data_IF_802742641186
#
_entry.id   IF_802742641186
#
_cell.length_a   1.000
_cell.length_b   1.000
_cell.length_c   1.000
_cell.angle_alpha   90.00
_cell.angle_beta   90.00
_cell.angle_gamma   90.00
#
_symmetry.space_group_name_H-M   'P 1'
#
loop_
_entity.id
_entity.type
_entity.pdbx_description
1 polymer ?
#
# COMPACT_ATOMS: atom_id res chain seq x y z
N UNK A 1 -17.54 -2.78 67.94
CA UNK A 1 -16.59 -3.59 66.97
C UNK A 1 -17.28 -2.92 65.53
N UNK A 2 -16.52 -2.65 64.74
CA UNK A 2 -16.35 -2.33 63.41
C UNK A 2 -16.04 -3.37 62.61
N UNK A 3 -17.12 -3.81 61.67
CA UNK A 3 -16.93 -4.66 60.44
C UNK A 3 -16.69 -3.66 59.43
N UNK A 4 -15.80 -3.51 58.66
CA UNK A 4 -15.48 -2.65 57.57
C UNK A 4 -15.64 -3.34 56.28
N UNK A 5 -16.85 -3.89 55.99
CA UNK A 5 -17.36 -4.51 54.73
C UNK A 5 -16.49 -4.10 53.37
N UNK A 6 -15.27 -4.44 53.19
CA UNK A 6 -14.64 -4.29 51.99
C UNK A 6 -14.64 -4.13 50.56
N UNK A 7 -15.31 -3.48 50.14
CA UNK A 7 -16.04 -3.67 48.50
C UNK A 7 -14.97 -3.85 47.64
N UNK A 8 -14.19 -4.93 47.06
CA UNK A 8 -13.12 -5.73 46.37
C UNK A 8 -14.42 -5.61 45.03
N UNK A 9 -14.39 -4.22 44.09
CA UNK A 9 -14.61 -4.61 42.35
C UNK A 9 -13.46 -5.05 41.69
N UNK A 10 -12.99 -6.01 41.56
CA UNK A 10 -12.12 -6.75 40.48
C UNK A 10 -12.69 -6.25 39.06
N UNK A 11 -11.75 -5.12 39.03
CA UNK A 11 -11.69 -4.81 37.40
C UNK A 11 -10.42 -5.76 36.69
N UNK A 12 -11.64 -6.62 36.24
CA UNK A 12 -11.08 -7.42 35.33
C UNK A 12 -10.68 -6.49 34.05
N UNK A 13 -9.51 -5.73 33.68
CA UNK A 13 -9.16 -5.41 32.64
C UNK A 13 -8.78 -6.79 31.56
N UNK A 14 -9.88 -7.20 30.97
CA UNK A 14 -9.79 -7.88 29.73
C UNK A 14 -8.74 -6.65 28.54
N UNK A 15 -7.70 -6.65 28.54
CA UNK A 15 -7.07 -6.39 27.88
C UNK A 15 -7.36 -6.91 26.77
N UNK A 16 -8.06 -6.48 25.27
CA UNK A 16 -8.14 -7.01 24.30
C UNK A 16 -7.20 -6.56 23.64
N UNK A 17 -5.88 -7.31 23.73
CA UNK A 17 -4.89 -7.48 22.58
C UNK A 17 -5.58 -8.34 21.63
N UNK A 18 -5.97 -7.21 20.86
CA UNK A 18 -6.44 -7.33 19.41
C UNK A 18 -5.04 -7.44 18.84
N UNK A 19 -4.48 -9.12 18.98
CA UNK A 19 -3.93 -9.28 18.03
C UNK A 19 -4.74 -9.47 16.89
N UNK A 20 -4.22 -8.45 15.73
CA UNK A 20 -4.73 -8.82 14.75
C UNK A 20 -4.02 -10.26 14.48
N UNK A 21 -3.98 -10.92 14.10
CA UNK A 21 -3.85 -12.12 13.18
C UNK A 21 -3.08 -12.01 12.04
N UNK A 22 -1.59 -11.38 11.75
CA UNK A 22 -1.29 -10.97 10.30
C UNK A 22 -1.19 -12.22 9.84
N UNK A 23 -2.19 -11.85 8.25
CA UNK A 23 -2.23 -12.95 7.91
C UNK A 23 -1.09 -13.75 6.68
N UNK A 24 -1.39 -15.19 6.54
CA UNK A 24 -0.39 -16.15 6.66
C UNK A 24 0.47 -15.51 5.36
N UNK A 25 1.47 -15.65 4.70
CA UNK A 25 2.36 -15.40 3.83
C UNK A 25 2.29 -16.71 2.78
N UNK A 26 2.05 -16.13 1.53
CA UNK A 26 2.57 -17.41 0.77
C UNK A 26 4.09 -17.36 0.69
N UNK A 27 4.74 -18.62 0.24
CA UNK A 27 5.58 -18.90 -0.14
C UNK A 27 6.30 -17.95 -1.24
N UNK A 28 5.88 -17.21 -2.52
CA UNK A 28 5.77 -16.43 -3.49
C UNK A 28 6.58 -15.38 -2.61
N UNK A 29 5.56 -14.51 -1.93
CA UNK A 29 5.31 -13.40 -1.03
C UNK A 29 7.25 -13.34 -0.36
N UNK A 30 7.61 -14.35 0.49
CA UNK A 30 9.16 -14.16 0.94
C UNK A 30 10.09 -14.62 0.21
N UNK A 31 10.06 -14.93 -1.54
CA UNK A 31 10.81 -15.13 -2.22
C UNK A 31 11.12 -13.51 -3.10
N UNK A 32 10.20 -13.21 -3.27
CA UNK A 32 10.31 -11.81 -3.99
C UNK A 32 11.03 -10.59 -3.26
N UNK A 33 10.26 -10.51 -1.77
CA UNK A 33 11.00 -9.57 -0.91
C UNK A 33 12.76 -10.29 -0.26
N UNK A 34 12.73 -11.05 -0.52
CA UNK A 34 14.66 -11.59 -0.22
C UNK A 34 15.42 -10.49 -0.47
N UNK A 35 14.92 -9.81 -1.82
CA UNK A 35 16.65 -9.01 -2.36
C UNK A 35 16.78 -8.33 -1.06
N UNK A 36 18.59 -8.48 -1.26
CA UNK A 36 19.46 -7.55 -0.02
C UNK A 36 19.14 -6.24 0.16
N UNK A 37 19.43 -5.38 0.93
CA UNK A 37 19.29 -3.76 0.87
C UNK A 37 19.86 -3.57 -0.37
N UNK A 38 21.37 -3.83 0.07
CA UNK A 38 22.40 -3.55 -0.91
C UNK A 38 21.87 -3.50 -2.49
N UNK A 39 21.10 -4.78 -2.62
CA UNK A 39 20.73 -4.54 -4.10
C UNK A 39 19.67 -3.61 -4.73
N UNK A 40 19.07 -3.59 -3.50
CA UNK A 40 17.44 -2.36 -3.25
C UNK A 40 18.71 -1.10 -3.81
N UNK A 41 19.65 -0.60 -3.31
CA UNK A 41 19.69 0.41 -2.54
C UNK A 41 20.67 1.37 -4.07
N UNK A 42 20.89 0.05 -4.71
CA UNK A 42 21.89 0.69 -6.63
C UNK A 42 21.15 0.96 -7.47
N UNK A 43 19.91 0.92 -7.70
CA UNK A 43 18.97 1.59 -8.37
C UNK A 43 18.56 3.10 -7.97
N UNK A 44 19.45 3.88 -8.28
CA UNK A 44 19.21 5.50 -7.95
C UNK A 44 17.65 5.91 -7.09
N UNK A 45 18.44 6.98 -6.04
CA UNK A 45 18.15 8.11 -5.90
C UNK A 45 16.64 8.09 -4.49
N UNK A 46 17.40 8.78 -3.43
CA UNK A 46 16.85 9.19 -1.94
C UNK A 46 15.35 8.28 -1.88
N UNK A 47 15.76 7.53 -0.64
CA UNK A 47 14.28 6.79 -0.16
C UNK A 47 13.91 5.68 -0.74
N UNK A 48 14.51 4.46 -0.92
CA UNK A 48 13.97 3.33 -0.89
C UNK A 48 14.83 2.46 0.34
N UNK A 49 13.55 2.48 1.56
CA UNK A 49 13.81 1.29 2.26
C UNK A 49 12.76 0.60 2.12
N UNK A 50 12.98 -0.51 2.14
CA UNK A 50 11.99 -1.97 2.35
C UNK A 50 11.11 -2.28 1.21
N UNK A 51 11.21 -1.34 0.03
CA UNK A 51 10.38 -1.23 -0.95
C UNK A 51 9.68 -2.77 -1.27
N UNK A 52 8.62 -3.48 -1.43
CA UNK A 52 7.72 -4.80 -2.09
C UNK A 52 8.15 -4.31 -3.19
N UNK A 53 7.27 -4.97 -4.30
CA UNK A 53 7.50 -5.52 -5.22
C UNK A 53 5.91 -5.47 -5.65
N UNK A 54 6.01 -4.67 -7.06
CA UNK A 54 4.78 -5.07 -7.88
C UNK A 54 4.84 -5.77 -8.90
N UNK A 55 4.13 -7.05 -9.19
CA UNK A 55 4.25 -8.08 -10.25
C UNK A 55 3.18 -8.09 -11.12
N UNK A 56 3.49 -8.21 -12.30
CA UNK A 56 2.25 -8.64 -13.30
C UNK A 56 1.97 -9.82 -13.85
N UNK A 57 0.66 -10.22 -14.50
CA UNK A 57 0.11 -11.05 -14.99
C UNK A 57 -0.97 -10.67 -16.28
N UNK A 58 -0.80 -11.60 -17.30
CA UNK A 58 -2.40 -11.60 -17.71
C UNK A 58 -3.56 -12.50 -17.48
N UNK A 59 -3.39 -13.20 -16.24
CA UNK A 59 -3.54 -13.98 -15.39
C UNK A 59 -4.12 -13.53 -13.95
N UNK A 60 -4.91 -13.93 -13.34
CA UNK A 60 -4.87 -13.03 -11.53
C UNK A 60 -4.08 -14.44 -10.78
N UNK A 61 -3.22 -13.15 -10.54
CA UNK A 61 -2.26 -13.70 -9.59
C UNK A 61 -2.63 -13.97 -8.14
N UNK A 62 -2.23 -15.51 -8.14
CA UNK A 62 -2.98 -16.18 -6.22
C UNK A 62 -1.70 -15.16 -5.38
N UNK A 63 -3.28 -15.02 -4.54
CA UNK A 63 -2.22 -14.50 -3.13
C UNK A 63 -1.98 -15.12 -2.22
N UNK A 64 -1.57 -16.58 -2.04
CA UNK A 64 -0.85 -17.40 -1.55
C UNK A 64 -0.41 -19.02 -2.28
N UNK A 65 -0.05 -18.18 -3.44
CA UNK A 65 1.00 -19.39 -3.97
C UNK A 65 2.44 -19.43 -3.98
N UNK A 66 3.34 -21.04 -4.24
CA UNK A 66 4.07 -21.59 -4.26
C UNK A 66 4.87 -20.53 -5.38
N UNK A 67 6.23 -20.54 -4.71
CA UNK A 67 7.01 -19.83 -6.44
C UNK A 67 6.96 -20.28 -7.42
N UNK A 68 6.98 -22.19 -7.50
CA UNK A 68 6.37 -22.80 -9.05
C UNK A 68 5.35 -22.78 -9.61
N UNK A 69 4.13 -21.90 -8.39
CA UNK A 69 2.92 -21.92 -9.23
C UNK A 69 2.67 -20.54 -9.80
N UNK A 70 3.65 -19.39 -8.72
CA UNK A 70 3.40 -18.06 -9.34
C UNK A 70 3.78 -18.13 -10.55
N UNK A 71 5.71 -18.31 -10.35
CA UNK A 71 6.97 -17.60 -10.68
C UNK A 71 6.41 -17.48 -12.88
N UNK A 72 5.85 -18.80 -13.55
CA UNK A 72 5.53 -19.05 -14.41
C UNK A 72 4.58 -17.91 -15.07
N UNK A 73 3.32 -17.67 -14.05
CA UNK A 73 2.75 -16.62 -14.68
C UNK A 73 2.91 -15.30 -14.92
N UNK A 74 3.91 -15.03 -14.63
CA UNK A 74 4.35 -13.66 -14.26
C UNK A 74 5.06 -12.91 -15.52
N UNK A 75 4.67 -12.12 -16.27
CA UNK A 75 4.62 -11.51 -17.70
C UNK A 75 5.39 -10.04 -17.10
N UNK A 76 6.18 -9.65 -18.12
CA UNK A 76 6.84 -8.45 -18.06
C UNK A 76 6.49 -7.47 -19.28
N UNK A 77 5.90 -8.44 -20.58
CA UNK A 77 5.82 -7.70 -21.64
C UNK A 77 4.09 -7.56 -21.83
N UNK A 78 3.63 -6.81 -21.51
CA UNK A 78 2.26 -6.61 -22.70
C UNK A 78 1.88 -5.89 -24.12
N UNK A 79 0.86 -6.58 -24.72
CA UNK A 79 0.38 -5.45 -25.99
C UNK A 79 -0.77 -4.80 -25.51
N UNK A 80 -0.95 -4.29 -26.44
CA UNK A 80 -1.94 -3.51 -26.69
C UNK A 80 -3.31 -4.33 -26.84
N UNK A 81 -4.75 -4.41 -25.74
CA UNK A 81 -5.61 -4.97 -25.87
C UNK A 81 -5.17 -6.33 -24.55
N UNK A 82 -4.16 -6.68 -24.35
CA UNK A 82 -3.94 -8.04 -23.43
C UNK A 82 -4.82 -7.24 -22.42
N UNK A 83 -5.08 -8.53 -21.26
CA UNK A 83 -5.29 -8.04 -20.22
C UNK A 83 -4.28 -8.10 -19.08
N UNK A 84 -4.60 -7.02 -18.04
CA UNK A 84 -3.51 -6.87 -16.92
C UNK A 84 -3.99 -7.18 -15.51
N UNK A 85 -2.87 -8.10 -15.16
CA UNK A 85 -3.57 -8.35 -13.59
C UNK A 85 -2.27 -7.61 -12.85
N UNK A 86 -2.35 -6.66 -11.13
CA UNK A 86 -1.22 -6.32 -10.85
C UNK A 86 -1.26 -6.79 -9.44
N UNK A 87 -0.09 -7.28 -8.91
CA UNK A 87 -0.31 -8.01 -7.17
C UNK A 87 0.71 -6.82 -6.78
N UNK A 88 0.65 -6.49 -5.75
CA UNK A 88 1.42 -5.69 -4.90
C UNK A 88 1.50 -6.67 -3.81
N UNK A 89 2.73 -6.72 -3.12
CA UNK A 89 3.39 -7.68 -2.30
C UNK A 89 4.19 -6.46 -1.47
N UNK A 90 3.80 -6.07 -0.26
CA UNK A 90 4.86 -5.24 0.74
C UNK A 90 5.49 -6.35 1.91
N UNK A 91 6.33 -5.61 2.18
CA UNK A 91 7.19 -6.48 2.97
C UNK A 91 7.19 -6.71 4.84
N UNK A 92 5.95 -5.75 5.02
CA UNK A 92 4.69 -5.44 6.09
C UNK A 92 3.73 -5.56 6.08
N UNK A 93 2.55 -6.12 6.98
CA UNK A 93 1.22 -5.49 6.26
C UNK A 93 0.82 -4.32 6.32
N UNK A 94 -0.32 -3.26 5.92
CA UNK A 94 -0.30 -2.70 5.17
C UNK A 94 -0.66 -1.90 7.36
N UNK A 95 -1.23 -2.21 8.29
CA UNK A 95 -1.00 -1.82 9.42
C UNK A 95 -0.33 -1.63 10.21
N UNK A 96 1.01 -2.40 9.91
CA UNK A 96 2.19 -2.60 10.02
C UNK A 96 3.29 -1.25 9.71
N UNK A 97 2.83 -0.63 8.62
CA UNK A 97 3.70 0.51 8.11
C UNK A 97 4.02 1.32 9.01
N UNK A 98 5.13 1.93 9.36
CA UNK A 98 5.53 2.83 10.12
C UNK A 98 4.20 4.00 10.18
N UNK A 99 4.04 4.08 11.49
CA UNK A 99 3.08 5.08 11.62
C UNK A 99 1.97 4.31 11.47
N UNK A 100 1.32 3.50 11.31
CA UNK A 100 -0.55 2.45 10.85
C UNK A 100 -0.78 2.35 9.67
N UNK A 101 -2.21 1.85 9.87
CA UNK A 101 -2.90 2.07 8.60
C UNK A 101 -2.39 3.43 7.54
N UNK A 102 -2.49 3.10 6.23
CA UNK A 102 -2.48 4.60 5.59
C UNK A 102 -4.16 5.06 5.76
N UNK A 103 -4.20 6.38 5.10
CA UNK A 103 -5.52 7.02 4.57
C UNK A 103 -6.07 6.92 3.25
N UNK A 104 -4.56 6.66 2.35
CA UNK A 104 -4.61 6.77 0.93
C UNK A 104 -3.22 6.05 0.07
N UNK A 105 -3.84 4.94 -0.38
CA UNK A 105 -2.89 4.80 -1.52
C UNK A 105 -2.49 5.05 -2.98
N UNK A 106 -1.88 5.93 -3.07
CA UNK A 106 -1.46 6.21 -4.54
C UNK A 106 -1.23 5.25 -5.62
N UNK A 107 -1.42 4.83 -6.78
CA UNK A 107 -0.53 4.60 -8.19
C UNK A 107 -0.13 5.06 -8.98
N UNK A 108 0.88 5.32 -9.24
CA UNK A 108 1.62 6.01 -10.39
C UNK A 108 2.03 5.28 -11.18
N UNK A 109 1.74 5.54 -12.63
CA UNK A 109 2.67 5.22 -13.89
C UNK A 109 3.47 6.18 -14.03
N UNK A 110 4.88 5.75 -14.32
CA UNK A 110 5.69 6.47 -14.67
C UNK A 110 6.92 6.11 -16.50
N UNK A 111 6.79 6.94 -17.32
CA UNK A 111 7.45 6.64 -18.44
C UNK A 111 8.46 7.66 -18.49
N UNK A 112 9.64 6.70 -18.83
CA UNK A 112 10.84 7.83 -18.99
C UNK A 112 11.31 8.61 -17.54
N UNK A 113 11.14 8.37 -16.48
CA UNK A 113 11.44 9.16 -15.45
C UNK A 113 9.95 9.96 -15.00
N UNK A 114 9.21 10.47 -16.05
CA UNK A 114 8.22 11.13 -16.03
C UNK A 114 6.54 10.16 -15.21
N UNK A 115 6.00 10.87 -14.50
CA UNK A 115 4.70 10.52 -13.96
C UNK A 115 3.85 10.89 -15.47
N UNK A 116 2.86 9.85 -15.64
CA UNK A 116 2.16 10.13 -16.82
C UNK A 116 0.59 9.74 -16.01
N UNK A 117 0.04 9.26 -15.07
CA UNK A 117 -0.84 9.05 -14.31
C UNK A 117 -0.70 8.57 -12.98
N UNK A 118 -2.06 8.94 -12.14
CA UNK A 118 -1.93 8.74 -11.15
C UNK A 118 -3.15 8.77 -10.30
N UNK A 119 -3.32 7.65 -9.46
CA UNK A 119 -5.04 7.52 -8.98
C UNK A 119 -4.79 7.09 -7.59
N UNK A 120 -5.91 7.56 -6.78
CA UNK A 120 -5.47 7.30 -5.46
C UNK A 120 -6.81 6.47 -4.79
N UNK A 121 -6.62 5.65 -3.95
CA UNK A 121 -7.24 4.78 -3.61
C UNK A 121 -7.88 5.11 -1.98
N UNK A 122 -9.01 4.66 -1.47
CA UNK A 122 -9.19 5.61 0.16
C UNK A 122 -10.43 4.95 0.59
N UNK A 123 -10.70 4.66 1.55
CA UNK A 123 -11.52 4.10 2.52
C UNK A 123 -11.88 2.75 2.27
N UNK A 124 -13.01 2.30 2.05
CA UNK A 124 -12.60 0.88 1.70
C UNK A 124 -12.21 -0.24 0.48
N UNK A 125 -11.73 1.10 -0.44
CA UNK A 125 -11.02 0.57 -1.41
C UNK A 125 -9.23 0.55 -1.30
N UNK A 126 -9.61 0.11 0.35
CA UNK A 126 -8.16 -0.24 0.78
C UNK A 126 -7.77 -1.30 1.25
N UNK A 127 -6.70 -1.67 1.15
CA UNK A 127 -6.52 -3.04 1.58
C UNK A 127 -6.64 -3.18 3.18
N UNK A 128 -7.07 -4.49 3.45
CA UNK A 128 -7.43 -4.61 4.96
C UNK A 128 -6.30 -4.50 5.84
N UNK A 129 -6.14 -4.20 6.79
CA UNK A 129 -4.96 -3.88 7.72
C UNK A 129 -4.28 -4.46 7.91
N UNK A 130 -4.33 -6.19 7.81
CA UNK A 130 -3.50 -7.30 8.33
C UNK A 130 -2.55 -8.00 7.19
N UNK A 131 -3.12 -7.16 5.85
CA UNK A 131 -2.74 -7.31 4.28
C UNK A 131 -1.26 -7.25 4.39
N UNK A 132 -0.49 -8.10 3.62
CA UNK A 132 0.80 -8.05 3.28
C UNK A 132 0.98 -8.04 1.57
N UNK A 133 -0.52 -8.55 0.74
CA UNK A 133 -0.13 -8.28 -0.87
C UNK A 133 -1.94 -8.35 -0.74
N UNK A 134 -2.37 -7.35 -1.55
CA UNK A 134 -3.65 -7.38 -2.40
C UNK A 134 -3.04 -7.05 -3.84
N UNK A 135 -4.53 -7.92 -4.74
CA UNK A 135 -4.54 -7.34 -5.96
C UNK A 135 -4.74 -5.82 -6.34
N UNK A 136 -4.26 -5.01 -7.14
CA UNK A 136 -4.17 -4.12 -7.83
C UNK A 136 -5.79 -4.32 -8.64
N UNK A 137 -6.72 -4.00 -8.60
CA UNK A 137 -7.56 -3.87 -9.70
C UNK A 137 -7.02 -2.47 -10.06
N UNK A 138 -6.65 -2.35 -11.08
CA UNK A 138 -6.06 -1.65 -12.27
C UNK A 138 -7.29 -1.79 -13.87
N UNK A 139 -8.43 -1.72 -13.38
CA UNK A 139 -9.17 -1.98 -14.55
C UNK A 139 -9.87 -0.08 -15.34
N UNK A 140 -9.61 -0.54 -16.57
CA UNK A 140 -10.42 0.57 -17.17
C UNK A 140 -9.74 2.23 -16.96
N UNK A 141 -8.84 2.24 -15.88
CA UNK A 141 -8.56 3.53 -15.64
C UNK A 141 -7.15 3.92 -16.66
N UNK A 142 -6.20 2.33 -16.08
CA UNK A 142 -4.92 2.06 -16.48
C UNK A 142 -4.90 1.95 -18.26
N UNK A 143 -5.96 1.36 -18.76
CA UNK A 143 -6.32 1.02 -20.26
C UNK A 143 -6.16 2.52 -20.77
N UNK A 144 -7.09 3.37 -20.23
CA UNK A 144 -6.86 4.77 -20.76
C UNK A 144 -5.53 5.11 -20.56
N UNK A 145 -4.51 4.93 -19.41
CA UNK A 145 -3.51 5.50 -19.56
C UNK A 145 -2.81 5.07 -20.64
N UNK A 146 -3.06 3.82 -20.74
CA UNK A 146 -2.01 2.86 -22.00
C UNK A 146 -2.53 3.53 -23.56
N UNK A 147 -4.02 3.73 -23.53
CA UNK A 147 -4.65 3.66 -24.99
C UNK A 147 -4.09 5.34 -24.78
N UNK A 148 -3.52 5.98 -24.11
CA UNK A 148 -3.52 7.79 -24.76
C UNK A 148 -1.80 7.91 -24.80
N UNK A 149 -1.19 6.83 -24.62
CA UNK A 149 0.41 6.65 -24.97
C UNK A 149 0.53 6.46 -26.30
N UNK A 150 1.94 7.17 -27.18
CA UNK A 150 1.95 7.31 -28.56
C UNK A 150 1.83 5.50 -29.11
N UNK A 151 2.06 5.84 -30.42
CA UNK A 151 2.47 4.25 -31.17
C UNK A 151 3.86 3.62 -30.64
N UNK A 152 4.03 2.30 -30.46
CA UNK A 152 5.27 2.06 -30.07
C UNK A 152 5.44 1.26 -28.45
N UNK A 153 7.03 1.17 -28.25
CA UNK A 153 7.22 0.51 -27.18
C UNK A 153 7.98 1.68 -25.74
N UNK A 154 6.89 1.32 -24.70
CA UNK A 154 6.92 2.23 -23.41
C UNK A 154 7.49 1.42 -22.70
N UNK A 155 8.41 1.78 -21.93
CA UNK A 155 9.11 1.48 -20.70
C UNK A 155 8.69 1.65 -18.94
N UNK A 156 7.36 1.26 -18.88
CA UNK A 156 6.31 1.91 -17.95
C UNK A 156 6.81 1.13 -16.70
N UNK A 157 6.80 1.56 -15.48
CA UNK A 157 7.37 1.48 -13.84
C UNK A 157 5.92 2.03 -13.32
N UNK A 158 5.30 0.74 -12.37
CA UNK A 158 3.95 1.33 -11.31
C UNK A 158 4.40 1.36 -10.03
N UNK A 159 4.24 2.37 -9.83
CA UNK A 159 4.91 2.80 -8.28
C UNK A 159 3.53 2.85 -7.75
N UNK A 160 3.49 2.19 -6.15
CA UNK A 160 2.52 2.34 -5.24
C UNK A 160 3.08 2.68 -4.02
N UNK A 161 2.52 4.14 -3.55
CA UNK A 161 2.92 4.84 -2.59
C UNK A 161 1.90 4.98 -1.01
N UNK A 162 2.10 5.60 0.07
CA UNK A 162 1.09 5.80 0.83
C UNK A 162 1.34 6.72 1.56
N UNK A 163 -0.17 7.24 1.54
CA UNK A 163 -0.32 8.89 2.34
C UNK A 163 -1.04 8.71 3.63
N UNK A 164 -0.29 9.13 4.71
CA UNK A 164 -1.36 9.69 5.88
C UNK A 164 -0.89 10.95 5.12
N UNK A 165 -1.74 11.89 5.44
CA UNK A 165 -2.25 12.56 7.09
C UNK A 165 -3.08 13.83 6.56
N UNK A 166 -4.29 14.13 7.64
CA UNK A 166 -4.44 15.36 7.95
C UNK A 166 -3.67 16.26 8.92
N UNK A 167 -3.12 16.98 9.09
CA UNK A 167 -2.91 17.55 10.18
C UNK A 167 -3.39 18.81 10.44
N UNK A 168 -3.76 18.97 12.21
CA UNK A 168 -4.72 20.27 11.68
C UNK A 168 -3.55 21.10 12.22
N UNK A 169 -3.95 22.24 11.84
CA UNK A 169 -2.53 23.47 12.28
C UNK A 169 -3.11 24.38 13.32
N UNK A 170 -4.43 24.80 13.23
CA UNK A 170 -5.07 25.61 14.20
C UNK A 170 -6.31 24.87 14.45
N UNK A 171 -6.79 24.73 15.80
CA UNK A 171 -7.94 24.42 16.30
C UNK A 171 -8.64 25.61 17.30
N UNK A 172 -9.65 25.58 16.39
CA UNK A 172 -10.24 27.16 17.25
C UNK A 172 -11.35 26.13 17.90
N UNK A 173 -11.03 27.14 19.47
CA UNK A 173 -12.34 26.37 20.59
C UNK A 173 -12.59 27.56 20.86
N UNK A 174 -14.37 27.12 21.48
CA UNK A 174 -15.41 27.83 21.72
C UNK A 174 -14.58 28.55 23.64
N UNK A 175 -14.53 29.42 23.59
CA UNK A 175 -13.91 29.91 25.37
C UNK A 175 -14.66 29.76 26.04
N UNK A 176 -16.02 29.64 26.06
CA UNK A 176 -17.17 29.35 27.29
C UNK A 176 -17.02 27.77 27.79
N UNK A 177 -16.84 26.94 26.31
CA UNK A 177 -16.96 25.41 26.66
C UNK A 177 -15.96 24.51 26.11
N UNK A 178 -14.97 25.36 26.10
CA UNK A 178 -13.62 24.45 25.70
C UNK A 178 -14.03 23.47 24.81
N UNK A 179 -14.92 23.44 23.63
CA UNK A 179 -15.36 22.33 22.72
C UNK A 179 -14.89 23.32 21.12
N UNK A 180 -14.17 22.33 20.52
CA UNK A 180 -13.98 22.67 18.75
C UNK A 180 -15.10 23.08 18.42
N UNK A 181 -14.62 24.22 17.90
CA UNK A 181 -15.39 24.83 16.99
C UNK A 181 -15.43 25.12 15.37
N UNK A 182 -13.66 24.77 15.00
CA UNK A 182 -13.25 24.78 13.77
C UNK A 182 -11.98 24.09 13.86
N UNK A 183 -11.17 24.28 12.47
CA UNK A 183 -9.91 24.30 12.23
C UNK A 183 -9.47 24.15 10.84
N UNK A 184 -8.11 24.54 10.78
CA UNK A 184 -7.15 24.26 9.44
C UNK A 184 -6.65 23.07 9.25
N UNK A 185 -6.31 22.89 8.36
CA UNK A 185 -5.20 21.63 8.01
C UNK A 185 -4.00 21.84 7.26
N UNK A 186 -3.00 21.45 7.37
CA UNK A 186 -1.67 21.13 6.27
C UNK A 186 -1.68 19.61 6.55
N UNK A 187 -1.22 19.59 5.33
CA UNK A 187 -1.04 18.20 4.57
C UNK A 187 1.08 17.89 4.36
N UNK A 188 1.67 17.70 5.46
CA UNK A 188 2.76 17.67 5.59
C UNK A 188 3.41 16.14 5.20
N UNK A 189 2.57 15.05 5.16
CA UNK A 189 2.71 13.87 5.16
C UNK A 189 3.00 12.84 4.00
N UNK A 190 3.53 13.90 2.69
CA UNK A 190 3.81 13.18 1.43
C UNK A 190 4.81 12.09 1.64
N UNK A 191 3.81 10.76 1.30
CA UNK A 191 4.43 9.70 0.15
C UNK A 191 5.52 9.11 0.72
N UNK A 192 5.31 7.63 1.49
CA UNK A 192 6.57 6.64 1.87
C UNK A 192 6.19 5.62 0.79
N UNK A 193 7.00 5.15 0.19
CA UNK A 193 6.90 4.65 -0.68
C UNK A 193 6.66 3.10 -0.64
N UNK A 194 5.86 2.42 -0.82
CA UNK A 194 5.19 1.06 -0.77
C UNK A 194 6.49 -0.06 -1.53
N UNK A 195 5.98 -0.32 -3.04
CA UNK A 195 6.21 -1.28 -4.22
C UNK A 195 6.25 -0.47 -5.31
N UNK A 196 7.15 -1.36 -6.21
CA UNK A 196 6.93 -0.87 -7.68
C UNK A 196 6.77 -1.90 -8.39
N UNK A 197 6.95 -1.85 -9.74
CA UNK A 197 7.18 -2.58 -10.77
C UNK A 197 7.43 -2.45 -12.32
N UNK A 198 8.05 -3.02 -13.10
CA UNK A 198 8.25 -2.43 -14.07
C UNK A 198 7.90 -3.28 -15.66
N UNK A 199 6.87 -2.85 -16.21
CA UNK A 199 6.85 -3.47 -17.46
C UNK A 199 7.27 -2.96 -18.76
N UNK A 200 7.22 -3.65 -19.58
CA UNK A 200 7.07 -3.07 -21.27
C UNK A 200 6.06 -3.22 -21.72
N UNK A 201 5.02 -1.90 -22.33
CA UNK A 201 3.52 -1.86 -23.28
C UNK A 201 4.54 -1.84 -24.54
N UNK A 202 3.41 -2.21 -25.49
CA UNK A 202 3.95 -2.15 -26.89
C UNK A 202 2.24 -2.46 -27.62
N UNK A 203 2.32 -0.61 -27.23
CA UNK A 203 1.28 -0.30 -28.36
C UNK A 203 1.31 -0.25 -30.17
#
# INVERSE_FOLDING_TARGET
>A
MKLFTMFCILFTFIGVAMVTAQQPQGEFHKHIIKKTDDERRKTKGQEWWGAGAVVFSKEEIPRLGKTAEVQPLLQTQFNHGDTFFGRVYSPVHMGGLPGGMPEVIEYRVIENGKRIYEIESRGDALPESDWSSWLMELPSDLQRCFDELPEGTHNLRIEVWSARTVEVLTEWKDRETDKTVGFTKENEGRIKFIAAGDIVYVK
#
